data_IF_770892588039
#
_entry.id   IF_770892588039
#
_cell.length_a   1.000
_cell.length_b   1.000
_cell.length_c   1.000
_cell.angle_alpha   90.00
_cell.angle_beta   90.00
_cell.angle_gamma   90.00
#
_symmetry.space_group_name_H-M   'P 1'
#
loop_
_entity.id
_entity.type
_entity.pdbx_description
1 polymer ?
#
# COMPACT_ATOMS: atom_id res chain seq x y z
N UNK A 1 -19.82 11.08 -1.65
CA UNK A 1 -18.69 11.06 -0.89
C UNK A 1 -17.12 10.52 -1.24
N UNK A 2 -16.49 10.92 -1.73
CA UNK A 2 -14.97 9.85 -1.85
C UNK A 2 -14.89 8.37 -0.90
N UNK A 3 -14.86 7.73 -1.47
CA UNK A 3 -14.10 6.69 -0.46
C UNK A 3 -13.37 7.12 -0.98
N UNK A 4 -12.16 6.93 0.37
CA UNK A 4 -10.87 7.13 0.56
C UNK A 4 -10.79 5.45 0.01
N UNK A 5 -10.37 4.72 -1.52
CA UNK A 5 -11.07 3.58 -1.59
C UNK A 5 -9.63 2.51 -0.95
N UNK A 6 -9.70 2.23 0.02
CA UNK A 6 -9.06 1.29 0.78
C UNK A 6 -9.72 -0.29 0.78
N UNK A 7 -10.91 -0.04 0.17
CA UNK A 7 -12.23 -1.37 -0.35
C UNK A 7 -11.07 -2.49 -1.21
N UNK A 8 -10.64 -3.13 -0.72
CA UNK A 8 -9.66 -4.45 -0.67
C UNK A 8 -8.53 -4.46 -0.71
N UNK A 9 -7.94 -3.12 0.13
CA UNK A 9 -6.56 -3.22 1.12
C UNK A 9 -6.28 -3.65 2.15
N UNK A 10 -5.39 -4.84 2.47
CA UNK A 10 -5.26 -5.31 3.55
C UNK A 10 -4.62 -4.33 4.59
N UNK A 11 -5.08 -3.44 5.83
CA UNK A 11 -4.96 -2.82 6.62
C UNK A 11 -3.41 -3.57 7.33
N UNK A 12 -3.30 -4.49 7.24
CA UNK A 12 -1.49 -5.29 7.76
C UNK A 12 -0.51 -5.23 6.49
N UNK A 13 -1.04 -5.23 5.00
CA UNK A 13 -0.07 -5.24 4.05
C UNK A 13 0.45 -3.31 4.08
N UNK A 14 -0.77 -2.56 4.12
CA UNK A 14 -0.23 -1.10 4.03
C UNK A 14 0.68 -0.89 5.90
N UNK A 15 0.44 -1.78 6.80
CA UNK A 15 2.00 -1.15 7.63
C UNK A 15 2.91 -1.85 7.26
N UNK A 16 2.79 -2.96 6.46
CA UNK A 16 4.09 -3.92 6.09
C UNK A 16 5.05 -3.29 5.10
N UNK A 17 4.01 -3.00 4.11
CA UNK A 17 5.03 -1.72 3.74
C UNK A 17 5.31 -0.43 3.79
N UNK A 18 4.26 0.33 4.46
CA UNK A 18 5.10 1.62 6.11
C UNK A 18 6.35 1.50 6.70
N UNK A 19 6.59 0.07 6.99
CA UNK A 19 7.64 -0.62 8.10
C UNK A 19 8.38 -1.17 7.11
N UNK A 20 8.63 -1.40 5.90
CA UNK A 20 9.52 -1.88 5.04
C UNK A 20 10.20 -1.02 3.95
N UNK A 21 9.29 -0.54 3.90
CA UNK A 21 10.25 0.84 2.55
C UNK A 21 9.78 1.86 3.48
N UNK A 22 9.93 2.21 4.50
CA UNK A 22 9.50 3.76 5.54
C UNK A 22 8.87 4.53 4.36
N UNK A 23 7.66 4.36 4.04
CA UNK A 23 6.93 5.33 3.54
C UNK A 23 5.70 5.81 4.43
N UNK A 24 4.99 6.78 3.67
CA UNK A 24 3.73 7.31 4.72
C UNK A 24 2.20 5.91 3.87
N UNK A 25 1.38 5.95 4.67
CA UNK A 25 -0.09 5.52 4.59
C UNK A 25 -0.47 5.35 3.07
N UNK A 26 -0.59 6.82 2.92
CA UNK A 26 -1.19 7.26 1.56
C UNK A 26 -0.08 6.52 0.37
N UNK A 27 1.14 6.29 0.44
CA UNK A 27 2.07 5.78 -0.72
C UNK A 27 1.96 4.64 -0.65
N UNK A 28 1.92 3.48 0.80
CA UNK A 28 1.35 2.18 0.49
C UNK A 28 0.26 1.88 0.13
N UNK A 29 -0.87 2.53 0.57
CA UNK A 29 -2.25 2.52 -0.12
C UNK A 29 -2.42 2.87 -1.45
N UNK A 30 -1.50 4.07 -1.92
CA UNK A 30 -1.52 3.82 -3.95
C UNK A 30 -0.54 2.93 -4.28
N UNK A 31 0.65 2.21 -3.54
CA UNK A 31 1.43 1.19 -4.07
C UNK A 31 0.54 -0.15 -4.19
N UNK A 32 0.04 -0.20 -3.49
CA UNK A 32 -0.98 -1.82 -3.01
C UNK A 32 -1.99 -1.82 -4.18
N UNK A 33 -2.79 -0.49 -4.41
CA UNK A 33 -3.73 -0.33 -5.08
C UNK A 33 -3.13 -0.81 -6.77
N UNK A 34 -2.23 0.44 -7.17
CA UNK A 34 -1.48 0.49 -8.28
C UNK A 34 -0.61 -1.34 -8.40
N UNK A 35 -0.50 -2.08 -7.37
CA UNK A 35 -0.24 -3.40 -7.37
C UNK A 35 -1.40 -4.38 -7.84
N UNK A 36 -2.58 -4.11 -7.29
CA UNK A 36 -3.55 -4.63 -7.57
C UNK A 36 -3.47 -5.35 -6.54
N UNK A 37 -3.17 -5.25 -4.72
CA UNK A 37 -3.45 -5.63 -3.86
C UNK A 37 -2.34 -6.79 -3.71
N UNK A 38 -0.96 -7.26 -4.77
CA UNK A 38 0.17 -7.48 -4.53
C UNK A 38 1.02 -6.89 -3.70
N UNK A 39 1.28 -7.26 -2.23
CA UNK A 39 1.81 -6.92 -1.20
C UNK A 39 3.51 -6.74 -1.49
N UNK A 40 3.94 -7.85 -2.41
CA UNK A 40 5.65 -7.69 -2.76
C UNK A 40 6.03 -6.39 -3.74
N UNK A 41 5.23 -6.22 -5.04
CA UNK A 41 4.97 -5.61 -5.92
C UNK A 41 4.63 -4.08 -5.10
N UNK A 42 3.82 -3.90 -3.98
CA UNK A 42 3.95 -2.55 -3.50
C UNK A 42 5.04 -2.48 -2.53
N UNK A 43 5.39 -3.46 -1.98
CA UNK A 43 6.50 -3.00 -1.24
C UNK A 43 8.09 -2.61 -2.01
N UNK A 44 7.89 -3.62 -3.26
CA UNK A 44 9.46 -2.93 -4.31
C UNK A 44 8.92 -1.40 -4.69
N UNK A 45 7.94 -1.02 -5.20
CA UNK A 45 7.22 0.08 -5.54
C UNK A 45 7.40 1.25 -4.97
N UNK A 46 6.88 0.67 -3.75
CA UNK A 46 7.04 1.96 -2.51
C UNK A 46 8.76 2.32 -1.88
N UNK A 47 9.52 1.09 -2.11
CA UNK A 47 10.97 1.26 -1.54
C UNK A 47 11.94 1.90 -2.20
N UNK A 48 11.83 1.67 -3.72
CA UNK A 48 12.82 2.32 -4.32
C UNK A 48 12.07 4.12 -4.65
#
# INVERSE_FOLDING_TARGET
>A
MPEDDETGLDPKDIELIMAQANVSRAVAVRALKESGGDLINAIMAAGE
#
